data_IF_397198907969
#
_entry.id   IF_397198907969
#
_cell.length_a   1.000
_cell.length_b   1.000
_cell.length_c   1.000
_cell.angle_alpha   90.00
_cell.angle_beta   90.00
_cell.angle_gamma   90.00
#
_symmetry.space_group_name_H-M   'P 1'
#
loop_
_entity.id
_entity.type
_entity.pdbx_description
1 polymer ?
#
# COMPACT_ATOMS: atom_id res chain seq x y z
N UNK A 1 20.63 48.50 68.24
CA UNK A 1 21.27 48.28 67.13
C UNK A 1 20.90 46.42 66.88
N UNK A 2 19.79 46.30 66.44
CA UNK A 2 18.75 45.38 66.44
C UNK A 2 18.22 44.51 65.08
N UNK A 3 18.72 43.78 64.60
CA UNK A 3 18.88 42.74 63.40
C UNK A 3 17.97 42.36 62.96
N UNK A 4 16.57 42.42 62.38
CA UNK A 4 15.78 41.56 61.40
C UNK A 4 15.93 41.01 60.90
N UNK A 5 15.82 39.34 60.97
CA UNK A 5 15.90 38.20 60.45
C UNK A 5 14.71 37.69 59.25
N UNK A 6 14.96 38.00 58.15
CA UNK A 6 13.60 37.47 56.93
C UNK A 6 14.27 36.17 56.94
N UNK A 7 12.39 35.28 57.07
CA UNK A 7 12.61 33.63 56.79
C UNK A 7 12.34 33.77 55.24
N UNK A 8 12.64 33.35 54.12
CA UNK A 8 12.65 33.30 53.07
C UNK A 8 12.00 31.51 53.40
N UNK A 9 11.05 31.51 52.44
CA UNK A 9 10.33 30.34 52.22
C UNK A 9 9.80 30.06 50.79
N UNK A 10 10.68 29.01 50.69
CA UNK A 10 11.38 28.38 49.40
C UNK A 10 9.74 27.26 49.11
N UNK A 11 8.87 27.61 47.98
CA UNK A 11 7.72 26.79 47.52
C UNK A 11 8.38 25.89 46.62
N UNK A 12 8.73 24.40 46.62
CA UNK A 12 9.16 23.24 45.86
C UNK A 12 8.33 23.11 45.49
N UNK A 13 7.72 23.46 44.06
CA UNK A 13 6.92 23.10 42.94
C UNK A 13 7.21 21.46 42.43
N UNK A 14 6.70 20.11 42.96
CA UNK A 14 6.75 19.22 42.62
C UNK A 14 6.62 19.04 40.66
N UNK A 15 7.45 18.91 39.62
CA UNK A 15 7.39 18.40 38.09
C UNK A 15 7.02 17.25 38.31
N UNK A 16 5.44 17.00 38.14
CA UNK A 16 5.16 15.41 37.56
C UNK A 16 5.33 15.69 36.71
N UNK A 17 5.91 14.97 35.97
CA UNK A 17 6.49 14.33 34.37
C UNK A 17 4.99 13.87 33.99
N UNK A 18 4.39 13.37 32.91
CA UNK A 18 3.79 13.07 31.95
C UNK A 18 4.61 11.31 31.75
N UNK A 19 4.23 10.34 32.41
CA UNK A 19 4.57 9.26 31.95
C UNK A 19 4.16 8.87 30.85
N UNK A 20 4.82 8.76 29.49
CA UNK A 20 4.23 8.48 28.36
C UNK A 20 3.65 6.82 28.40
N UNK A 21 2.84 6.60 28.09
CA UNK A 21 2.24 5.21 28.16
C UNK A 21 3.38 4.09 27.44
N UNK A 22 4.05 3.66 27.55
CA UNK A 22 4.77 2.72 26.87
C UNK A 22 3.95 1.77 26.39
N UNK A 23 4.05 2.20 24.59
CA UNK A 23 3.03 0.97 23.80
C UNK A 23 3.38 -0.29 23.89
N UNK A 24 2.14 -1.22 24.86
CA UNK A 24 2.72 -2.31 25.39
C UNK A 24 3.13 -3.68 24.13
N UNK A 25 4.37 -3.35 24.09
CA UNK A 25 4.86 -4.60 23.22
C UNK A 25 4.04 -5.99 23.56
N UNK A 26 3.92 -6.66 22.70
CA UNK A 26 2.73 -7.82 23.10
C UNK A 26 4.44 -8.61 23.71
N UNK A 27 3.79 -9.69 24.76
CA UNK A 27 4.93 -10.41 25.49
C UNK A 27 4.77 -11.63 24.28
N UNK A 28 4.11 -12.34 23.88
CA UNK A 28 4.45 -12.57 22.88
C UNK A 28 4.18 -13.14 21.53
N UNK A 29 6.05 -13.86 21.26
CA UNK A 29 6.82 -13.52 19.80
C UNK A 29 5.82 -14.12 19.04
N UNK A 30 4.58 -14.77 19.36
CA UNK A 30 3.63 -15.44 18.24
C UNK A 30 2.42 -14.80 17.74
N UNK A 31 2.17 -13.38 18.43
CA UNK A 31 0.61 -12.05 18.63
C UNK A 31 0.94 -11.57 17.07
N UNK A 32 -0.64 -11.82 16.36
CA UNK A 32 -0.42 -11.28 14.94
C UNK A 32 -0.36 -9.84 14.43
N UNK A 33 0.80 -9.37 13.57
CA UNK A 33 1.08 -8.05 13.40
C UNK A 33 0.00 -7.51 12.26
N UNK A 34 -0.28 -6.24 12.26
CA UNK A 34 -0.38 -5.66 10.93
C UNK A 34 1.16 -5.44 9.94
N UNK A 35 1.36 -5.82 9.02
CA UNK A 35 2.27 -5.44 8.13
C UNK A 35 2.26 -4.81 6.94
N UNK A 36 3.29 -3.61 6.65
CA UNK A 36 2.98 -2.67 5.07
C UNK A 36 4.04 -2.76 4.15
N UNK A 37 3.65 -3.09 3.62
CA UNK A 37 4.51 -3.10 2.34
C UNK A 37 4.92 -1.53 2.15
N UNK A 38 6.53 -1.17 2.10
CA UNK A 38 6.88 0.33 1.77
C UNK A 38 8.06 0.45 1.05
N UNK A 39 8.59 1.54 0.75
CA UNK A 39 9.49 1.83 0.24
C UNK A 39 10.05 3.51 0.62
N UNK A 40 11.56 3.87 1.00
CA UNK A 40 12.05 4.81 1.01
C UNK A 40 12.10 5.94 0.16
N UNK A 41 11.57 6.92 0.86
CA UNK A 41 11.73 8.04 -0.55
C UNK A 41 12.95 8.94 -0.57
N UNK A 42 13.37 9.28 -1.98
CA UNK A 42 14.49 9.36 -2.28
C UNK A 42 15.26 8.12 -2.65
N UNK A 43 15.70 6.69 -2.18
CA UNK A 43 16.19 5.87 -2.35
C UNK A 43 15.53 5.20 -3.37
N UNK A 44 14.36 4.55 -3.66
CA UNK A 44 13.08 3.76 -3.96
C UNK A 44 13.97 2.46 -5.02
N UNK A 45 14.82 2.10 -4.16
CA UNK A 45 15.54 1.03 -4.35
C UNK A 45 15.01 -0.33 -4.48
N UNK A 46 14.33 -0.45 -3.65
CA UNK A 46 13.37 -1.72 -2.96
C UNK A 46 12.37 -1.61 -1.93
N UNK A 47 12.15 -3.11 -2.16
CA UNK A 47 10.85 -3.47 -0.88
C UNK A 47 11.67 -3.36 0.38
N UNK A 48 10.35 -2.84 1.23
CA UNK A 48 10.77 -2.48 3.09
C UNK A 48 9.80 -3.05 3.27
N UNK A 49 9.57 -3.30 4.60
CA UNK A 49 8.33 -3.78 5.68
C UNK A 49 7.97 -2.72 6.65
N UNK A 50 6.85 -2.62 6.75
CA UNK A 50 6.91 -1.74 8.41
C UNK A 50 5.61 -2.83 9.25
N UNK A 51 6.03 -2.73 10.29
CA UNK A 51 4.80 -3.44 11.34
C UNK A 51 4.31 -2.51 12.28
N UNK A 52 3.10 -3.08 12.74
CA UNK A 52 2.43 -2.51 13.85
C UNK A 52 1.70 -3.51 14.64
N UNK A 53 1.67 -3.49 15.93
CA UNK A 53 0.89 -4.27 16.91
C UNK A 53 -0.73 -3.86 17.06
N UNK A 54 -0.87 -1.79 16.49
CA UNK A 54 -2.59 -2.05 16.55
C UNK A 54 -2.72 -0.96 15.99
N UNK A 55 -1.84 -0.89 14.75
CA UNK A 55 -2.38 -0.22 13.12
C UNK A 55 -2.03 0.87 13.46
N UNK A 56 -1.70 1.23 14.56
CA UNK A 56 -1.19 3.25 14.65
C UNK A 56 -0.11 3.89 15.07
N UNK A 57 1.00 2.64 15.68
CA UNK A 57 2.41 2.71 16.16
C UNK A 57 2.67 1.70 15.17
N UNK A 58 3.80 2.27 14.03
CA UNK A 58 4.12 1.42 13.00
C UNK A 58 6.17 1.70 13.22
N UNK A 59 6.71 0.77 13.54
CA UNK A 59 7.95 0.37 13.27
C UNK A 59 8.70 -0.31 12.22
N UNK A 60 9.76 0.01 11.50
CA UNK A 60 10.03 -0.76 10.14
C UNK A 60 10.89 -2.10 10.45
N UNK A 61 10.62 -2.89 9.48
CA UNK A 61 11.36 -4.11 9.90
C UNK A 61 12.74 -3.68 9.34
N UNK A 62 14.19 -3.87 9.65
CA UNK A 62 15.47 -3.69 9.72
C UNK A 62 15.78 -3.96 7.88
N UNK A 63 16.25 -3.42 7.61
CA UNK A 63 16.86 -3.81 6.29
C UNK A 63 16.33 -3.40 4.80
N UNK A 64 16.48 -3.76 4.08
CA UNK A 64 16.19 -3.92 2.59
C UNK A 64 15.58 -5.46 2.24
N UNK A 65 14.31 -5.58 1.65
CA UNK A 65 14.16 -7.07 1.67
C UNK A 65 13.87 -7.55 0.46
N UNK A 66 13.77 -6.25 -0.83
CA UNK A 66 13.58 -7.16 -2.20
C UNK A 66 14.10 -6.08 -2.80
N UNK A 67 15.28 -5.80 -3.31
CA UNK A 67 16.30 -4.93 -4.98
C UNK A 67 15.50 -5.07 -5.61
N UNK A 68 14.84 -3.30 -6.63
CA UNK A 68 14.57 -3.64 -7.85
C UNK A 68 15.76 -3.98 -8.77
N UNK A 69 15.23 -4.63 -9.66
CA UNK A 69 16.00 -5.25 -10.89
C UNK A 69 15.54 -5.03 -12.20
N UNK A 70 13.91 -4.86 -12.05
CA UNK A 70 13.13 -4.53 -13.56
C UNK A 70 12.86 -3.11 -13.84
N UNK A 71 12.84 -3.20 -15.56
CA UNK A 71 12.63 -1.51 -15.80
C UNK A 71 13.57 -0.93 -15.24
N UNK A 72 13.00 0.43 -14.93
CA UNK A 72 13.90 1.96 -14.56
C UNK A 72 14.43 1.60 -13.46
N UNK A 73 14.39 0.06 -12.85
CA UNK A 73 14.90 0.06 -11.49
C UNK A 73 15.11 0.72 -10.44
N UNK A 74 13.24 0.90 -10.48
CA UNK A 74 12.64 2.28 -9.29
C UNK A 74 11.65 0.85 -8.65
N UNK A 75 11.14 1.00 -7.12
CA UNK A 75 10.53 0.72 -6.53
C UNK A 75 9.44 1.73 -5.89
N UNK A 76 8.41 1.72 -6.21
CA UNK A 76 7.27 2.56 -5.48
C UNK A 76 6.28 2.28 -5.14
N UNK A 77 5.73 2.28 -4.44
CA UNK A 77 4.01 1.78 -4.23
C UNK A 77 3.85 0.46 -4.21
N UNK A 78 4.68 -0.25 -3.35
CA UNK A 78 4.22 -1.81 -3.42
C UNK A 78 3.56 -2.12 -3.07
N UNK A 79 2.69 -3.14 -3.66
CA UNK A 79 1.19 -3.18 -3.48
C UNK A 79 1.50 -4.74 -3.28
N UNK A 80 0.71 -5.38 -1.99
CA UNK A 80 0.98 -7.57 -1.52
C UNK A 80 -0.23 -7.66 -1.57
N UNK A 81 -0.97 -8.64 -2.33
CA UNK A 81 -1.48 -9.76 -1.80
C UNK A 81 -1.77 -11.14 -1.57
N UNK A 82 -1.92 -12.21 -0.64
CA UNK A 82 -2.00 -13.06 -0.70
C UNK A 82 -2.62 -14.05 -1.12
N UNK A 83 -2.63 -14.82 -2.38
CA UNK A 83 -3.73 -15.45 -3.02
C UNK A 83 -3.96 -17.15 -2.44
N UNK A 84 -4.99 -17.45 -3.31
CA UNK A 84 -5.43 -18.87 -2.31
C UNK A 84 -4.81 -20.06 -2.20
N UNK A 85 -3.70 -19.75 -3.31
CA UNK A 85 -2.62 -21.21 -2.63
C UNK A 85 -1.50 -20.60 -1.71
N UNK A 86 -1.88 -19.39 -1.05
CA UNK A 86 -0.68 -19.06 0.09
C UNK A 86 0.66 -18.20 -0.51
N UNK A 87 0.88 -17.91 -1.47
CA UNK A 87 1.52 -17.73 -2.32
C UNK A 87 1.21 -15.99 -2.15
N UNK A 88 2.42 -15.20 -1.60
CA UNK A 88 2.38 -13.52 -1.48
C UNK A 88 2.98 -12.95 -2.75
N UNK A 89 1.98 -12.09 -4.01
CA UNK A 89 2.11 -11.63 -4.72
C UNK A 89 2.35 -10.14 -4.91
N UNK A 90 3.85 -9.56 -5.35
CA UNK A 90 4.08 -8.06 -5.60
C UNK A 90 3.72 -7.23 -6.45
N UNK A 91 3.33 -6.29 -6.70
CA UNK A 91 3.53 -5.42 -7.69
C UNK A 91 3.94 -3.93 -7.18
N UNK A 92 4.42 -2.89 -8.34
CA UNK A 92 5.25 -1.89 -8.18
C UNK A 92 5.51 -0.88 -9.28
N UNK A 93 5.37 0.04 -8.62
CA UNK A 93 5.76 1.33 -9.96
C UNK A 93 7.12 1.13 -10.14
N UNK A 94 7.57 0.46 -11.31
CA UNK A 94 9.02 0.08 -11.74
C UNK A 94 9.76 1.79 -12.64
N UNK A 95 9.38 2.37 -13.32
CA UNK A 95 9.93 4.05 -13.16
C UNK A 95 8.79 5.25 -13.22
N UNK A 96 9.43 6.47 -13.60
CA UNK A 96 8.45 7.48 -13.33
C UNK A 96 7.73 7.88 -14.78
N UNK A 97 8.68 7.27 -16.01
CA UNK A 97 7.84 8.10 -17.14
C UNK A 97 8.22 7.01 -18.08
N UNK A 98 7.76 7.15 -19.35
CA UNK A 98 7.80 6.20 -20.56
C UNK A 98 7.82 4.55 -20.04
N UNK A 99 7.29 4.00 -19.24
CA UNK A 99 7.00 2.50 -18.78
C UNK A 99 5.90 2.26 -19.22
N UNK A 100 5.69 1.12 -19.74
CA UNK A 100 4.39 0.69 -20.37
C UNK A 100 3.59 -0.61 -19.33
N UNK A 101 4.34 -0.66 -18.04
CA UNK A 101 3.91 -1.83 -17.04
C UNK A 101 4.63 -1.50 -15.73
N UNK A 102 4.44 -2.41 -14.83
CA UNK A 102 4.56 -2.30 -13.34
C UNK A 102 5.59 -3.63 -13.28
N UNK A 103 6.59 -4.11 -12.47
CA UNK A 103 7.27 -4.82 -11.53
C UNK A 103 6.11 -5.88 -11.16
N UNK A 104 6.75 -7.12 -10.61
CA UNK A 104 5.85 -8.27 -10.44
C UNK A 104 6.60 -9.23 -9.93
N UNK A 105 6.90 -9.76 -8.70
CA UNK A 105 7.32 -10.68 -7.87
C UNK A 105 6.21 -11.91 -7.03
N UNK A 106 6.81 -13.09 -6.93
CA UNK A 106 5.97 -13.83 -5.74
C UNK A 106 6.75 -14.43 -4.84
N UNK A 107 6.21 -14.34 -3.62
CA UNK A 107 7.04 -15.61 -2.33
C UNK A 107 6.06 -16.01 -1.72
N UNK A 108 6.47 -16.99 -0.74
CA UNK A 108 5.96 -18.27 -0.31
C UNK A 108 6.10 -18.20 1.06
N UNK A 109 6.86 -16.95 1.73
CA UNK A 109 7.40 -16.74 2.91
C UNK A 109 7.49 -14.71 3.50
N UNK A 110 7.12 -14.26 2.25
CA UNK A 110 7.88 -12.59 2.39
C UNK A 110 9.18 -12.21 2.03
N UNK A 111 9.67 -13.18 2.69
CA UNK A 111 11.48 -13.23 2.94
C UNK A 111 12.41 -13.52 1.32
N UNK A 112 12.10 -14.63 0.97
CA UNK A 112 12.06 -15.33 -0.51
C UNK A 112 11.63 -15.10 -1.57
N UNK A 113 12.02 -14.27 -2.28
CA UNK A 113 11.46 -13.98 -3.46
C UNK A 113 12.05 -14.47 -5.03
N UNK A 114 10.57 -14.55 -6.07
CA UNK A 114 10.68 -15.33 -7.13
C UNK A 114 12.23 -14.06 -7.74
N UNK A 115 12.17 -14.80 -9.30
CA UNK A 115 12.57 -13.32 -9.99
C UNK A 115 11.61 -12.81 -10.29
N UNK A 116 12.22 -11.01 -10.61
CA UNK A 116 11.20 -10.04 -11.13
C UNK A 116 10.99 -9.96 -12.39
N UNK A 117 9.94 -9.55 -12.72
CA UNK A 117 9.34 -9.61 -13.93
C UNK A 117 8.71 -8.12 -14.26
N UNK A 118 8.76 -8.22 -15.10
CA UNK A 118 7.99 -6.69 -15.72
C UNK A 118 6.72 -7.26 -17.13
N UNK A 119 5.82 -6.76 -16.63
CA UNK A 119 4.38 -6.92 -16.94
C UNK A 119 3.83 -5.87 -17.73
N UNK A 120 4.08 -5.89 -18.73
CA UNK A 120 3.68 -4.99 -20.03
C UNK A 120 2.27 -4.25 -20.35
N UNK A 121 1.63 -4.20 -18.91
CA UNK A 121 0.32 -3.86 -19.74
C UNK A 121 -0.70 -2.80 -20.59
N UNK A 122 0.07 -1.95 -20.76
CA UNK A 122 -0.08 -0.63 -21.24
C UNK A 122 0.97 -0.89 -22.58
N UNK A 123 1.53 -1.99 -23.15
CA UNK A 123 2.30 -1.92 -24.43
C UNK A 123 1.45 -1.58 -25.46
N UNK A 124 0.41 -1.80 -26.12
CA UNK A 124 -0.94 -1.47 -26.71
C UNK A 124 -1.11 0.02 -27.14
N UNK A 125 -0.69 0.92 -25.97
CA UNK A 125 -0.55 2.27 -25.79
C UNK A 125 0.43 2.76 -26.57
N UNK A 126 0.89 3.70 -27.57
CA UNK A 126 2.30 4.13 -27.58
C UNK A 126 2.21 5.20 -27.25
N UNK A 127 1.19 5.95 -26.66
CA UNK A 127 1.97 7.08 -26.21
C UNK A 127 1.17 7.70 -24.41
N UNK A 128 1.04 6.20 -24.10
CA UNK A 128 1.32 6.42 -22.85
C UNK A 128 2.45 6.59 -21.80
N UNK A 129 2.18 7.64 -20.91
CA UNK A 129 3.46 8.16 -20.18
C UNK A 129 3.59 7.30 -18.73
N UNK A 130 2.92 6.76 -18.45
CA UNK A 130 3.52 6.22 -17.19
C UNK A 130 2.36 4.52 -16.75
N UNK A 131 2.73 4.03 -16.01
CA UNK A 131 2.07 3.08 -15.02
C UNK A 131 2.70 3.59 -13.50
N UNK A 132 1.63 3.69 -13.00
CA UNK A 132 2.19 4.61 -11.57
C UNK A 132 0.87 3.63 -10.58
N UNK A 133 1.52 3.02 -9.21
CA UNK A 133 1.12 2.86 -8.36
C UNK A 133 -0.42 1.74 -8.33
N UNK A 134 0.24 0.33 -9.33
CA UNK A 134 -0.45 -0.39 -8.88
C UNK A 134 -1.00 -1.58 -7.92
N UNK A 135 -2.02 -1.48 -7.76
CA UNK A 135 -2.90 -2.28 -6.30
C UNK A 135 -3.23 -3.39 -7.27
N UNK A 136 -2.87 -4.14 -5.81
CA UNK A 136 -3.37 -5.69 -5.94
C UNK A 136 -5.26 -6.27 -5.45
N UNK A 137 -5.77 -6.52 -5.80
CA UNK A 137 -7.23 -6.98 -5.15
C UNK A 137 -7.55 -8.78 -5.83
N UNK A 138 -7.71 -9.77 -4.61
CA UNK A 138 -8.17 -10.75 -5.23
C UNK A 138 -9.42 -10.80 -5.07
N UNK A 139 -10.20 -11.19 -6.45
CA UNK A 139 -11.82 -11.52 -6.28
C UNK A 139 -11.87 -12.83 -6.32
N UNK A 140 -12.47 -12.91 -4.49
CA UNK A 140 -12.73 -14.69 -4.49
C UNK A 140 -13.94 -14.97 -5.19
N UNK A 141 -14.75 -14.25 -5.48
CA UNK A 141 -15.99 -14.58 -6.35
C UNK A 141 -15.60 -15.23 -8.14
N UNK A 142 -15.07 -14.64 -8.47
CA UNK A 142 -14.82 -14.60 -10.06
C UNK A 142 -12.97 -15.36 -9.80
N UNK A 143 -12.26 -15.93 -8.71
CA UNK A 143 -11.00 -16.97 -8.23
C UNK A 143 -9.78 -16.04 -9.29
N UNK A 144 -9.60 -14.64 -9.77
CA UNK A 144 -9.11 -13.81 -9.95
C UNK A 144 -8.25 -12.75 -9.37
N UNK A 145 -7.03 -11.96 -9.68
CA UNK A 145 -6.99 -11.34 -9.37
C UNK A 145 -7.31 -9.90 -10.45
N UNK A 146 -7.39 -8.69 -9.49
CA UNK A 146 -7.35 -7.50 -10.17
C UNK A 146 -6.43 -6.76 -10.11
N UNK A 147 -5.78 -6.07 -10.99
CA UNK A 147 -4.18 -5.40 -10.61
C UNK A 147 -5.17 -3.83 -11.33
N UNK A 148 -5.17 -2.90 -10.76
CA UNK A 148 -5.99 -1.69 -10.77
C UNK A 148 -4.52 -0.45 -10.92
N UNK A 149 -4.27 0.50 -11.89
CA UNK A 149 -3.03 1.54 -11.75
C UNK A 149 -3.62 2.57 -12.55
N UNK A 150 -3.02 3.50 -12.30
CA UNK A 150 -2.90 4.95 -12.88
C UNK A 150 -2.08 5.19 -14.50
N UNK A 151 -2.88 5.76 -15.11
CA UNK A 151 -1.85 6.01 -16.56
C UNK A 151 -2.64 7.21 -17.08
N UNK A 152 -1.55 7.73 -17.67
CA UNK A 152 -1.92 9.36 -18.11
C UNK A 152 -1.89 8.69 -20.12
N UNK A 153 -2.48 9.25 -20.60
CA UNK A 153 -2.73 8.82 -22.52
C UNK A 153 -3.26 10.75 -22.80
N UNK A 154 -2.15 11.07 -23.17
CA UNK A 154 -2.16 12.57 -23.62
C UNK A 154 -2.99 12.36 -24.85
N UNK A 155 -4.12 13.50 -24.43
CA UNK A 155 -5.18 13.68 -25.88
C UNK A 155 -6.49 12.84 -25.54
N UNK A 156 -6.37 11.40 -24.63
CA UNK A 156 -7.61 10.72 -24.50
C UNK A 156 -8.95 11.09 -23.93
N UNK A 157 -8.52 11.88 -22.63
CA UNK A 157 -9.99 12.71 -21.88
C UNK A 157 -9.42 14.58 -21.97
N UNK A 158 -10.33 15.08 -21.38
CA UNK A 158 -10.34 16.52 -21.50
C UNK A 158 -8.96 16.83 -20.74
N UNK A 159 -8.29 17.64 -21.31
CA UNK A 159 -7.08 18.16 -19.91
C UNK A 159 -8.29 19.63 -19.17
N UNK A 160 -7.93 19.52 -18.22
CA UNK A 160 -8.39 20.41 -16.91
C UNK A 160 -7.39 21.65 -16.39
N UNK A 161 -7.49 21.05 -15.04
CA UNK A 161 -6.08 21.54 -14.33
C UNK A 161 -4.84 21.14 -14.46
N UNK A 162 -4.91 19.65 -15.02
CA UNK A 162 -3.38 19.01 -14.93
C UNK A 162 -2.37 19.31 -16.84
N UNK A 163 -1.64 18.96 -16.67
CA UNK A 163 -0.49 18.86 -17.89
C UNK A 163 -1.08 17.52 -18.73
N UNK A 164 -1.31 17.85 -19.98
CA UNK A 164 -1.57 16.47 -20.77
C UNK A 164 -0.72 15.41 -20.70
N UNK A 165 0.23 15.28 -20.09
CA UNK A 165 1.14 14.43 -19.55
C UNK A 165 0.63 14.08 -18.01
N UNK A 166 0.33 14.73 -17.62
CA UNK A 166 -0.13 13.77 -15.80
C UNK A 166 -2.04 14.06 -15.85
N UNK A 167 -2.26 13.63 -16.65
CA UNK A 167 -4.12 13.83 -16.57
C UNK A 167 -4.76 12.11 -16.45
N UNK A 168 -4.30 11.90 -14.98
CA UNK A 168 -4.42 10.40 -14.75
C UNK A 168 -5.93 9.91 -14.89
N UNK A 169 -5.89 8.58 -15.47
CA UNK A 169 -7.00 7.51 -15.39
C UNK A 169 -6.70 6.57 -14.64
N UNK A 170 -7.95 5.97 -14.01
CA UNK A 170 -7.51 4.49 -13.07
C UNK A 170 -7.53 3.59 -14.76
N UNK A 171 -7.12 2.89 -14.76
CA UNK A 171 -7.03 1.43 -15.43
C UNK A 171 -7.03 0.24 -14.35
N UNK A 172 -7.50 -1.19 -15.55
CA UNK A 172 -7.05 -2.36 -14.80
C UNK A 172 -7.05 -3.63 -15.58
N UNK A 173 -6.65 -4.77 -15.03
CA UNK A 173 -6.44 -5.93 -16.09
C UNK A 173 -6.98 -6.97 -14.47
N UNK A 174 -7.00 -8.00 -15.41
CA UNK A 174 -7.51 -9.30 -14.27
C UNK A 174 -6.64 -10.23 -15.08
N UNK A 175 -6.21 -11.28 -13.83
CA UNK A 175 -5.39 -12.19 -14.15
C UNK A 175 -6.02 -13.58 -13.58
N UNK A 176 -5.44 -15.01 -13.43
CA UNK A 176 -5.49 -15.92 -12.30
C UNK A 176 -3.94 -16.30 -12.38
N UNK A 177 -3.51 -16.36 -12.85
CA UNK A 177 -1.14 -16.89 -12.83
C UNK A 177 -0.27 -15.90 -12.96
N UNK A 178 -0.49 -14.74 -13.30
CA UNK A 178 -0.14 -13.61 -13.67
C UNK A 178 1.28 -14.27 -14.96
N UNK A 179 0.56 -14.49 -15.67
CA UNK A 179 1.16 -14.67 -16.62
C UNK A 179 0.26 -14.79 -17.89
N UNK A 180 -1.03 -14.81 -18.08
CA UNK A 180 -1.93 -14.35 -18.67
C UNK A 180 -3.07 -13.20 -18.23
N UNK A 181 -3.14 -12.04 -19.08
CA UNK A 181 -3.72 -11.25 -18.58
C UNK A 181 -4.76 -10.36 -19.41
N UNK A 182 -5.96 -10.51 -18.90
CA UNK A 182 -7.02 -9.93 -19.71
C UNK A 182 -6.73 -8.54 -20.62
N UNK A 183 -7.17 -8.43 -21.16
CA UNK A 183 -7.02 -6.75 -22.11
C UNK A 183 -7.37 -6.02 -20.98
N UNK A 184 -6.33 -4.91 -20.99
CA UNK A 184 -6.99 -3.31 -20.07
C UNK A 184 -7.90 -2.74 -20.67
N UNK A 185 -8.65 -2.77 -19.50
CA UNK A 185 -10.28 -1.65 -19.47
C UNK A 185 -9.73 -0.27 -18.41
N UNK A 186 -10.46 0.80 -18.96
CA UNK A 186 -10.56 1.87 -18.01
C UNK A 186 -11.34 1.30 -17.03
N UNK A 187 -11.12 1.73 -15.73
CA UNK A 187 -11.59 1.57 -14.36
C UNK A 187 -12.72 2.58 -13.67
N UNK A 188 -12.11 3.34 -13.50
CA UNK A 188 -12.33 5.25 -12.83
C UNK A 188 -12.21 6.01 -13.92
N UNK A 189 -12.73 6.86 -14.30
CA UNK A 189 -13.36 8.58 -15.07
C UNK A 189 -14.26 9.34 -14.49
N UNK A 190 -13.84 9.84 -13.42
CA UNK A 190 -14.74 10.69 -12.54
C UNK A 190 -14.46 12.45 -13.64
N UNK A 191 -14.19 12.55 -14.37
CA UNK A 191 -13.92 13.40 -15.34
C UNK A 191 -12.91 14.19 -14.42
N UNK A 192 -11.91 13.82 -14.27
CA UNK A 192 -10.73 14.76 -13.70
C UNK A 192 -9.27 13.51 -13.61
N UNK A 193 -8.48 14.19 -13.06
CA UNK A 193 -7.48 13.24 -12.96
C UNK A 193 -7.05 12.35 -11.66
N UNK A 194 -7.22 11.36 -11.77
CA UNK A 194 -7.05 10.40 -10.24
C UNK A 194 -6.19 9.13 -10.27
N UNK A 195 -5.22 9.40 -9.15
CA UNK A 195 -4.19 8.64 -8.57
C UNK A 195 -4.15 7.25 -7.06
N UNK A 196 -3.57 6.49 -7.32
CA UNK A 196 -3.76 5.83 -6.17
C UNK A 196 -5.05 5.25 -5.47
N UNK A 197 -5.24 4.27 -6.19
CA UNK A 197 -6.69 3.79 -5.74
C UNK A 197 -6.62 2.43 -5.69
N UNK A 198 -7.30 2.27 -4.29
CA UNK A 198 -7.31 0.86 -3.64
C UNK A 198 -8.64 0.05 -4.09
N UNK A 199 -8.87 -1.32 -4.23
CA UNK A 199 -10.41 -2.03 -4.21
C UNK A 199 -10.24 -2.40 -2.50
N UNK A 200 -11.70 -2.39 -2.18
CA UNK A 200 -11.83 -2.82 -0.38
C UNK A 200 -12.94 -3.79 -0.49
N UNK A 201 -13.07 -4.65 0.06
CA UNK A 201 -14.09 -5.30 0.49
C UNK A 201 -15.17 -4.61 0.99
N UNK A 202 -16.01 -4.15 0.54
CA UNK A 202 -17.42 -3.50 1.45
C UNK A 202 -17.46 -4.01 2.52
N UNK A 203 -17.40 -3.29 3.61
CA UNK A 203 -17.97 -3.34 5.01
C UNK A 203 -19.59 -3.40 5.00
N UNK A 204 -20.49 -4.38 5.39
CA UNK A 204 -21.67 -4.11 6.04
C UNK A 204 -21.73 -3.29 7.07
N UNK A 205 -22.61 -2.03 7.33
CA UNK A 205 -22.89 -1.62 8.61
C UNK A 205 -23.58 -3.21 8.96
N UNK A 206 -23.97 -3.42 10.14
CA UNK A 206 -24.63 -4.26 11.10
C UNK A 206 -25.84 -4.02 11.18
N UNK A 207 -26.69 -3.06 10.17
CA UNK A 207 -27.82 -2.85 10.03
C UNK A 207 -28.57 -3.57 8.84
N UNK A 208 -28.97 -4.48 9.18
CA UNK A 208 -29.19 -5.57 7.56
C UNK A 208 -30.31 -4.47 6.58
N UNK A 209 -28.84 -4.83 5.85
CA UNK A 209 -29.44 -4.46 3.77
C UNK A 209 -28.77 -5.56 3.37
N UNK A 210 -29.00 -6.25 2.45
CA UNK A 210 -28.13 -6.92 2.05
C UNK A 210 -28.05 -6.46 0.22
N UNK A 211 -26.26 -5.47 0.26
CA UNK A 211 -25.66 -5.64 -0.92
C UNK A 211 -24.81 -5.40 -0.18
N UNK A 212 -23.23 -6.56 -1.15
CA UNK A 212 -21.79 -6.46 -0.99
C UNK A 212 -21.61 -5.95 -2.02
N UNK A 213 -21.16 -4.38 -1.86
CA UNK A 213 -20.78 -3.74 -3.20
C UNK A 213 -19.16 -3.46 -2.91
N UNK A 214 -18.60 -4.05 -3.82
CA UNK A 214 -16.94 -3.44 -3.85
C UNK A 214 -17.42 -2.40 -3.97
N UNK A 215 -16.61 -1.26 -3.59
CA UNK A 215 -15.87 -0.45 -3.13
C UNK A 215 -14.94 -0.07 -3.49
N UNK A 216 -14.65 0.91 -4.67
CA UNK A 216 -13.37 1.18 -5.15
C UNK A 216 -12.78 2.65 -4.35
N UNK A 217 -11.87 2.91 -3.83
CA UNK A 217 -11.65 4.44 -3.26
C UNK A 217 -10.28 4.75 -3.77
N UNK A 218 -10.81 6.15 -4.33
CA UNK A 218 -9.24 6.81 -4.75
C UNK A 218 -9.13 7.96 -3.97
N UNK A 219 -7.88 7.81 -3.41
CA UNK A 219 -7.71 8.96 -2.70
C UNK A 219 -6.33 9.65 -2.57
N UNK A 220 -6.20 11.03 -2.77
CA UNK A 220 -5.10 11.61 -2.70
C UNK A 220 -4.21 11.53 -1.71
N UNK A 221 -3.59 10.93 -2.03
CA UNK A 221 -2.32 10.60 -0.43
C UNK A 221 -0.95 11.23 -1.06
N UNK A 222 -0.80 12.17 -0.63
CA UNK A 222 0.67 12.38 -0.12
C UNK A 222 1.26 11.49 0.85
N UNK A 223 1.95 10.38 0.37
CA UNK A 223 2.84 9.52 0.74
C UNK A 223 2.01 8.33 1.84
N UNK A 224 0.85 7.67 1.43
CA UNK A 224 0.34 6.37 2.16
C UNK A 224 -0.36 5.70 1.26
N UNK A 225 0.41 4.31 0.24
CA UNK A 225 -0.18 3.70 -0.51
C UNK A 225 -0.73 2.57 0.09
N UNK A 226 -1.90 2.12 1.14
CA UNK A 226 -2.24 1.07 2.02
C UNK A 226 -2.29 -0.25 1.60
N UNK A 227 -1.27 -1.52 1.87
CA UNK A 227 -2.21 -2.36 1.72
C UNK A 227 -1.75 -3.35 3.34
N UNK A 228 -2.59 -2.86 4.29
CA UNK A 228 -2.39 -3.63 5.86
C UNK A 228 -2.91 -5.59 5.41
N UNK A 229 -1.61 -5.96 5.70
CA UNK A 229 -1.84 -7.24 5.88
C UNK A 229 -2.09 -7.68 7.53
N UNK A 230 -3.45 -7.93 8.21
CA UNK A 230 -3.66 -8.36 8.82
C UNK A 230 -3.58 -10.07 8.89
N UNK A 231 -3.07 -11.14 9.45
CA UNK A 231 -3.03 -12.35 9.90
C UNK A 231 -4.08 -12.90 9.87
N UNK A 232 -4.56 -14.28 8.98
CA UNK A 232 -6.07 -14.29 9.34
C UNK A 232 -5.71 -15.27 11.13
N UNK A 233 -7.18 -14.74 11.36
CA UNK A 233 -7.43 -16.39 12.46
C UNK A 233 -6.95 -17.65 12.09
N UNK A 234 -6.44 -18.39 13.13
CA UNK A 234 -6.41 -20.27 12.89
C UNK A 234 -7.36 -20.26 13.76
N UNK A 235 -8.87 -20.74 12.28
CA UNK A 235 -9.89 -21.61 13.42
C UNK A 235 -9.41 -22.90 13.75
N UNK A 236 -9.01 -22.64 15.14
CA UNK A 236 -8.42 -23.54 16.30
C UNK A 236 -9.76 -23.44 17.17
N UNK A 237 -11.15 -24.21 17.07
CA UNK A 237 -11.80 -24.53 17.42
C UNK A 237 -11.41 -25.97 18.67
N UNK A 238 -11.02 -25.03 19.77
CA UNK A 238 -11.13 -26.23 20.89
C UNK A 238 -12.17 -27.52 20.66
N UNK A 239 -11.42 -28.77 20.60
CA UNK A 239 -12.41 -30.04 21.16
C UNK A 239 -11.16 -30.33 21.51
#
# INVERSE_FOLDING_TARGET
MTIKSNTVVLFFLALVAPVSPACAQPTNADAPVYLFSTFKEGEQDGLRFAFSYDGYHWSNVPGLILKAQVDGKIMRDPSIVRGPDRTWHLVWTSAWKGNTGFGYAYSKDLVHWSEQQFIPVMAHEPTVCNVWAPELFYDEKEKQFIITWASTIPGRFPDYLEPSTNNHRMYFTTTRDFKTFAPTKLFLDPDFSVIDCQILNGVRPSSGAATRNTTATAEKSEAVSSSSIAAPEDGRSDA
#
